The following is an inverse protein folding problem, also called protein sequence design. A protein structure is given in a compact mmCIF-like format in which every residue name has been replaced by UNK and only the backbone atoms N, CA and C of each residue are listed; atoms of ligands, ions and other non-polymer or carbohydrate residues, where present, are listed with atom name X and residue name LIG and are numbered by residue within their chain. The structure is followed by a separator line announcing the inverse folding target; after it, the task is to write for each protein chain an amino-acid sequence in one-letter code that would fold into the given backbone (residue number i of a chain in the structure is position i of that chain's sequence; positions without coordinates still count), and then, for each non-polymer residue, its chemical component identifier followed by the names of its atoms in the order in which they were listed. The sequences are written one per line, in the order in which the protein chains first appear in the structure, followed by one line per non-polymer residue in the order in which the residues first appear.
data_IF_534352675275
#
_entry.id   IF_534352675275
#
_cell.length_a   1.000
_cell.length_b   1.000
_cell.length_c   1.000
_cell.angle_alpha   90.00
_cell.angle_beta   90.00
_cell.angle_gamma   90.00
#
_symmetry.space_group_name_H-M   'P 1'
#
loop_
_entity.id
_entity.type
_entity.pdbx_description
1 polymer ?
#
# COMPACT_ATOMS: atom_id res chain seq x y z
N UNK A 1 13.13 9.57 -19.48
CA UNK A 1 12.20 8.74 -17.99
C UNK A 1 11.04 8.97 -18.44
N UNK A 2 10.55 10.19 -19.15
CA UNK A 2 9.25 10.00 -19.20
C UNK A 2 8.16 9.25 -20.31
N UNK A 3 8.63 8.19 -21.06
CA UNK A 3 8.16 7.67 -22.10
C UNK A 3 7.93 6.39 -21.61
N UNK A 4 8.60 5.70 -20.08
CA UNK A 4 8.06 4.51 -19.98
C UNK A 4 7.01 4.88 -19.02
N UNK A 5 6.36 5.35 -18.94
CA UNK A 5 4.89 5.47 -17.67
C UNK A 5 3.75 5.35 -18.41
N UNK A 6 3.70 5.40 -19.86
CA UNK A 6 2.81 5.81 -20.91
C UNK A 6 2.57 4.02 -21.24
N UNK A 7 3.45 3.29 -21.09
CA UNK A 7 3.29 2.13 -21.07
C UNK A 7 2.69 0.91 -20.26
N UNK A 8 1.99 1.34 -19.47
CA UNK A 8 1.32 0.64 -18.29
C UNK A 8 0.09 0.82 -18.43
N UNK A 9 -0.67 1.40 -19.36
CA UNK A 9 -1.75 1.06 -19.75
C UNK A 9 -2.65 0.24 -21.03
N UNK A 10 -3.34 -0.79 -20.57
CA UNK A 10 -3.95 -2.09 -21.50
C UNK A 10 -5.01 -1.32 -22.01
N UNK A 11 -5.74 -1.71 -23.30
CA UNK A 11 -7.29 -1.07 -23.09
C UNK A 11 -7.65 -2.26 -24.57
N UNK A 12 -9.03 -2.00 -24.43
CA UNK A 12 -9.36 -3.07 -25.32
C UNK A 12 -10.17 -4.66 -24.48
N UNK A 13 -10.97 -5.01 -25.10
CA UNK A 13 -11.66 -6.19 -24.69
C UNK A 13 -10.38 -7.43 -24.47
N UNK A 14 -10.30 -7.50 -25.55
CA UNK A 14 -9.02 -9.00 -25.82
C UNK A 14 -7.58 -8.46 -25.57
N UNK A 15 -7.32 -7.68 -25.23
CA UNK A 15 -5.79 -7.15 -24.70
C UNK A 15 -5.69 -7.30 -23.39
N UNK A 16 -7.38 -6.79 -22.93
CA UNK A 16 -7.56 -7.12 -21.29
C UNK A 16 -7.57 -7.74 -20.91
N UNK A 17 -8.35 -8.85 -21.18
CA UNK A 17 -8.32 -10.65 -21.04
C UNK A 17 -7.10 -11.60 -20.96
N UNK A 18 -6.03 -11.31 -22.22
CA UNK A 18 -5.13 -11.59 -22.40
C UNK A 18 -3.92 -11.08 -21.05
N UNK A 19 -3.97 -9.99 -20.79
CA UNK A 19 -3.28 -9.22 -19.35
C UNK A 19 -3.80 -10.21 -18.24
N UNK A 20 -5.01 -9.97 -17.69
CA UNK A 20 -5.66 -10.92 -16.77
C UNK A 20 -5.47 -12.30 -16.82
N UNK A 21 -5.45 -13.24 -18.18
CA UNK A 21 -5.00 -14.24 -17.88
C UNK A 21 -3.22 -14.59 -18.28
N UNK A 22 -2.83 -13.38 -18.41
CA UNK A 22 -1.08 -13.85 -18.27
C UNK A 22 -0.62 -13.74 -17.11
N UNK A 23 -1.32 -13.47 -16.33
CA UNK A 23 -0.78 -13.85 -14.26
C UNK A 23 -0.05 -12.40 -14.18
N UNK A 24 0.40 -11.42 -15.08
CA UNK A 24 0.43 -9.46 -14.24
C UNK A 24 -0.33 -9.29 -13.40
N UNK A 25 0.52 -8.25 -12.94
CA UNK A 25 -0.21 -7.45 -11.43
C UNK A 25 -0.94 -6.54 -12.46
N UNK A 26 -2.25 -6.43 -11.83
CA UNK A 26 -3.01 -5.19 -12.44
C UNK A 26 -3.35 -4.26 -11.51
N UNK A 27 -2.93 -3.28 -11.20
CA UNK A 27 -3.06 -1.85 -10.45
C UNK A 27 -4.68 -2.04 -10.43
N UNK A 28 -5.79 -1.23 -11.46
CA UNK A 28 -6.92 -1.63 -11.30
C UNK A 28 -7.31 -1.76 -13.00
N UNK A 29 -8.58 -1.96 -12.68
CA UNK A 29 -9.51 -2.14 -14.50
C UNK A 29 -10.93 -1.18 -14.14
N UNK A 30 -10.79 -0.45 -14.96
CA UNK A 30 -12.00 0.44 -15.76
C UNK A 30 -12.45 -0.26 -16.64
N UNK A 31 -13.97 -0.26 -16.23
CA UNK A 31 -15.13 -0.70 -17.15
C UNK A 31 -16.09 0.04 -17.45
N UNK A 32 -16.52 0.57 -18.58
CA UNK A 32 -17.35 1.52 -19.16
C UNK A 32 -19.31 1.11 -18.08
N UNK A 33 -19.72 1.89 -17.72
CA UNK A 33 -20.91 1.84 -17.09
C UNK A 33 -21.73 1.55 -17.96
N UNK A 34 -22.75 0.98 -18.41
CA UNK A 34 -23.60 0.29 -18.92
C UNK A 34 -23.33 -0.37 -20.68
N UNK A 35 -21.62 -0.80 -20.43
CA UNK A 35 -21.63 -1.68 -21.55
C UNK A 35 -22.01 -3.25 -21.43
N UNK A 36 -22.27 -4.05 -22.04
CA UNK A 36 -22.64 -5.51 -21.47
C UNK A 36 -22.29 -6.23 -23.05
N UNK A 37 -21.58 -6.73 -23.04
CA UNK A 37 -21.03 -8.24 -23.64
C UNK A 37 -20.74 -9.49 -22.89
N UNK A 38 -20.89 -10.43 -23.08
CA UNK A 38 -20.12 -11.81 -22.59
C UNK A 38 -18.79 -11.67 -22.19
N UNK A 39 -17.66 -10.80 -22.97
CA UNK A 39 -16.23 -10.84 -22.47
C UNK A 39 -16.29 -9.43 -21.50
N UNK A 40 -16.67 -8.95 -21.60
CA UNK A 40 -16.92 -7.60 -20.58
C UNK A 40 -17.49 -8.48 -19.35
N UNK A 41 -18.23 -9.30 -19.10
CA UNK A 41 -18.42 -9.98 -17.89
C UNK A 41 -17.62 -11.15 -17.28
N UNK A 42 -16.97 -11.55 -18.43
CA UNK A 42 -16.00 -12.69 -18.05
C UNK A 42 -14.70 -11.41 -17.53
N UNK A 43 -14.41 -10.79 -18.15
CA UNK A 43 -13.14 -9.47 -17.31
C UNK A 43 -13.72 -9.05 -16.05
N UNK A 44 -14.95 -9.05 -15.67
CA UNK A 44 -15.58 -8.40 -14.53
C UNK A 44 -15.41 -10.03 -13.48
N UNK A 45 -15.93 -10.80 -13.87
CA UNK A 45 -15.77 -12.00 -12.45
C UNK A 45 -14.54 -12.70 -12.65
N UNK A 46 -13.47 -12.24 -13.25
CA UNK A 46 -12.21 -12.46 -13.31
C UNK A 46 -11.24 -11.82 -12.26
N UNK A 47 -11.33 -10.34 -12.38
CA UNK A 47 -11.15 -9.17 -11.69
C UNK A 47 -11.71 -10.09 -10.03
N UNK A 48 -12.81 -10.08 -10.17
CA UNK A 48 -13.49 -10.51 -8.36
C UNK A 48 -12.98 -12.16 -8.14
N UNK A 49 -12.62 -12.56 -9.01
CA UNK A 49 -12.52 -13.67 -8.70
C UNK A 49 -10.40 -14.22 -8.20
N UNK A 50 -9.81 -12.97 -8.49
CA UNK A 50 -8.75 -12.62 -8.35
C UNK A 50 -8.06 -11.40 -7.75
N UNK A 51 -9.08 -10.73 -7.03
CA UNK A 51 -9.42 -9.86 -6.09
C UNK A 51 -8.82 -8.51 -6.84
N UNK A 52 -8.61 -8.76 -8.10
CA UNK A 52 -8.11 -7.12 -9.17
C UNK A 52 -9.37 -6.13 -8.72
N UNK A 53 -8.69 -5.09 -8.74
CA UNK A 53 -9.71 -3.93 -8.24
C UNK A 53 -10.14 -3.26 -9.36
N UNK A 54 -11.67 -3.06 -9.49
CA UNK A 54 -12.28 -2.83 -10.36
C UNK A 54 -13.39 -1.70 -10.38
N UNK A 55 -13.36 -0.48 -11.07
CA UNK A 55 -14.76 0.50 -11.02
C UNK A 55 -15.20 0.44 -12.42
N UNK A 56 -16.56 0.42 -12.54
CA UNK A 56 -17.27 1.38 -13.35
C UNK A 56 -17.17 2.43 -13.65
N UNK A 57 -17.16 3.10 -14.80
CA UNK A 57 -17.12 4.92 -14.91
C UNK A 57 -17.72 5.09 -15.77
N UNK A 58 -17.85 6.42 -16.37
CA UNK A 58 -18.67 6.72 -17.06
C UNK A 58 -17.64 6.88 -18.32
N UNK A 59 -18.28 7.06 -19.77
CA UNK A 59 -17.27 7.20 -21.13
C UNK A 59 -16.40 8.16 -20.98
N UNK A 60 -16.66 9.56 -20.40
CA UNK A 60 -15.78 10.20 -20.58
C UNK A 60 -14.70 10.65 -19.62
N UNK A 61 -15.02 9.77 -18.69
CA UNK A 61 -13.40 9.21 -17.73
C UNK A 61 -12.77 8.31 -18.63
N UNK A 62 -13.21 7.50 -19.51
CA UNK A 62 -12.52 6.37 -20.42
C UNK A 62 -11.69 7.24 -21.18
N UNK A 63 -12.09 8.27 -22.09
CA UNK A 63 -11.95 9.11 -22.93
C UNK A 63 -10.54 9.52 -22.60
N UNK A 64 -11.24 10.67 -21.03
CA UNK A 64 -9.34 11.18 -21.15
C UNK A 64 -8.53 9.85 -20.14
N UNK A 65 -8.62 8.83 -19.88
CA UNK A 65 -7.45 7.63 -19.49
C UNK A 65 -6.23 7.36 -20.90
N UNK A 66 -7.57 7.33 -22.39
CA UNK A 66 -7.01 7.08 -23.57
C UNK A 66 -7.69 7.89 -24.68
N UNK A 67 -7.29 8.16 -25.73
CA UNK A 67 -7.84 8.35 -26.80
C UNK A 67 -8.55 7.59 -27.93
N UNK A 68 -7.75 6.46 -27.42
CA UNK A 68 -7.70 5.22 -28.80
C UNK A 68 -8.99 4.42 -28.22
N UNK A 69 -9.23 3.28 -29.29
CA UNK A 69 -10.58 2.74 -29.61
C UNK A 69 -10.37 1.73 -28.27
N UNK A 70 -10.56 1.92 -26.90
CA UNK A 70 -10.92 0.82 -25.92
C UNK A 70 -11.67 0.40 -25.60
N UNK A 71 -12.78 -0.11 -26.11
CA UNK A 71 -14.35 -0.83 -26.20
C UNK A 71 -14.68 -0.51 -25.05
N UNK A 72 -14.60 0.18 -24.05
CA UNK A 72 -15.27 0.25 -22.52
C UNK A 72 -14.47 -0.49 -21.67
N UNK A 73 -13.06 -0.75 -22.39
CA UNK A 73 -12.43 -1.48 -21.17
C UNK A 73 -10.83 -1.26 -20.78
N UNK A 74 -10.37 -0.66 -19.89
CA UNK A 74 -9.26 -0.36 -19.46
C UNK A 74 -8.60 -0.67 -18.33
N UNK A 75 -6.87 -1.35 -18.41
CA UNK A 75 -6.41 -1.77 -16.88
C UNK A 75 -5.19 -0.96 -16.98
N UNK A 76 -4.81 -0.74 -15.75
CA UNK A 76 -3.26 -0.45 -15.39
C UNK A 76 -2.90 -1.54 -14.99
N UNK A 77 -0.93 -1.68 -15.78
CA UNK A 77 -0.17 -2.56 -14.81
C UNK A 77 0.12 -2.14 -13.81
N UNK A 78 0.50 -2.82 -13.28
CA UNK A 78 1.41 -2.40 -11.42
C UNK A 78 2.79 -2.12 -12.21
N UNK A 79 3.33 -1.60 -11.61
CA UNK A 79 4.50 -0.96 -12.46
C UNK A 79 5.98 -2.08 -11.09
N UNK A 80 5.08 -2.60 -10.38
CA UNK A 80 5.66 -3.55 -9.27
C UNK A 80 4.99 -4.73 -8.94
N UNK A 81 6.17 -6.02 -8.21
CA UNK A 81 5.00 -6.72 -8.30
C UNK A 81 5.12 -7.12 -6.26
N UNK A 82 3.66 -7.57 -6.16
CA UNK A 82 3.32 -7.95 -4.88
C UNK A 82 3.99 -9.16 -4.27
N UNK A 83 4.59 -9.09 -3.13
CA UNK A 83 4.75 -9.94 -2.42
C UNK A 83 4.24 -10.59 -1.17
N UNK A 84 3.73 -11.80 -1.06
CA UNK A 84 3.49 -12.14 0.09
C UNK A 84 4.01 -11.99 1.11
N UNK A 85 2.77 -11.47 2.08
CA UNK A 85 3.74 -11.18 3.27
C UNK A 85 4.54 -12.10 4.14
N UNK A 86 3.70 -13.03 4.33
CA UNK A 86 4.24 -14.40 4.94
C UNK A 86 5.44 -14.72 4.66
N UNK A 87 5.83 -14.44 3.40
CA UNK A 87 6.95 -14.86 2.84
C UNK A 87 8.01 -13.57 3.07
N UNK A 88 8.16 -12.77 3.37
CA UNK A 88 8.90 -12.00 3.44
C UNK A 88 9.27 -12.15 4.83
N UNK A 89 7.99 -11.73 5.92
CA UNK A 89 8.62 -11.83 7.28
C UNK A 89 9.27 -13.26 7.29
N UNK A 90 8.90 -14.49 7.07
CA UNK A 90 10.09 -15.65 6.64
C UNK A 90 11.41 -15.60 6.30
N UNK A 91 11.02 -14.77 5.33
CA UNK A 91 12.44 -14.66 4.98
C UNK A 91 13.51 -14.12 5.77
N UNK A 92 12.93 -12.55 6.21
CA UNK A 92 13.60 -11.59 7.27
C UNK A 92 14.00 -12.50 8.41
N UNK A 93 13.85 -13.21 8.63
CA UNK A 93 13.91 -14.41 10.14
C UNK A 93 14.84 -15.51 9.67
N UNK A 94 14.61 -16.15 8.76
CA UNK A 94 15.87 -16.93 7.88
C UNK A 94 17.24 -16.32 8.24
N UNK A 95 17.02 -15.05 7.34
CA UNK A 95 18.29 -14.28 7.41
C UNK A 95 19.28 -14.02 9.25
N UNK A 96 18.59 -13.96 10.07
CA UNK A 96 18.64 -13.73 11.62
C UNK A 96 18.10 -12.19 11.92
N UNK A 97 17.52 -11.45 11.49
CA UNK A 97 17.46 -10.33 11.56
C UNK A 97 15.93 -10.11 12.42
N UNK A 98 15.90 -9.02 12.72
CA UNK A 98 14.42 -8.77 13.57
C UNK A 98 13.23 -8.01 12.29
N UNK A 99 12.28 -8.32 11.91
CA UNK A 99 11.31 -7.32 10.55
C UNK A 99 10.62 -6.61 11.36
N UNK A 100 11.19 -5.90 10.16
CA UNK A 100 10.68 -4.31 10.52
C UNK A 100 9.72 -3.99 9.30
N UNK A 101 8.23 -3.89 9.59
CA UNK A 101 6.58 -3.79 9.16
C UNK A 101 6.16 -2.68 8.89
N UNK A 102 5.65 -1.67 7.96
CA UNK A 102 5.01 -0.88 7.52
C UNK A 102 3.87 -0.92 7.67
N UNK A 103 2.63 -1.30 8.05
CA UNK A 103 1.24 -0.90 7.75
C UNK A 103 0.78 0.33 7.52
N UNK A 104 -0.22 0.68 6.46
CA UNK A 104 -0.61 1.52 5.93
C UNK A 104 -2.54 1.37 6.15
N UNK A 105 -3.14 2.37 6.74
CA UNK A 105 -4.16 1.89 6.68
C UNK A 105 -5.19 3.57 5.92
N UNK A 106 -5.71 3.17 4.77
CA UNK A 106 -6.40 3.96 4.08
C UNK A 106 -5.45 5.41 3.54
N UNK A 107 -4.70 4.90 3.59
CA UNK A 107 -3.34 6.30 3.00
C UNK A 107 -3.41 6.04 1.11
N UNK A 108 -4.26 7.06 0.98
CA UNK A 108 -5.01 6.82 -0.84
C UNK A 108 -4.24 7.68 -1.83
N UNK A 109 -3.24 9.11 -0.75
CA UNK A 109 -2.43 10.22 -1.79
C UNK A 109 -1.23 9.50 -1.94
N UNK A 110 -1.34 9.62 -3.57
CA UNK A 110 -0.42 8.87 -4.01
C UNK A 110 1.15 9.00 -3.87
N UNK A 111 1.48 10.59 -3.42
CA UNK A 111 2.66 11.47 -3.19
C UNK A 111 3.14 10.93 -1.94
N UNK A 112 1.98 11.17 -0.87
CA UNK A 112 2.22 10.76 0.56
C UNK A 112 2.70 9.00 0.64
N UNK A 113 1.82 8.40 -0.42
CA UNK A 113 2.20 7.36 -0.32
C UNK A 113 4.35 6.93 -0.52
N UNK A 114 4.28 7.58 -1.85
CA UNK A 114 5.63 7.37 -2.93
C UNK A 114 6.92 8.05 -1.42
N UNK A 115 6.16 8.92 -0.85
CA UNK A 115 6.92 9.76 0.00
C UNK A 115 7.48 8.72 1.03
N UNK A 116 6.40 7.79 1.74
CA UNK A 116 6.54 6.92 2.23
C UNK A 116 7.48 5.90 1.99
N UNK A 117 7.39 4.93 0.87
CA UNK A 117 8.02 4.09 0.04
C UNK A 117 9.37 4.53 0.27
N UNK A 118 10.23 6.03 -0.02
CA UNK A 118 11.20 5.95 0.15
C UNK A 118 11.98 6.45 1.38
N UNK A 119 10.94 6.82 2.51
CA UNK A 119 12.00 6.96 3.66
C UNK A 119 11.80 5.54 4.61
N UNK A 120 10.88 4.53 4.26
CA UNK A 120 10.60 3.33 4.53
C UNK A 120 11.72 2.19 3.70
N UNK A 121 12.57 2.77 2.84
CA UNK A 121 13.08 1.76 1.90
C UNK A 121 14.68 2.33 3.24
N UNK A 122 14.79 3.84 2.80
CA UNK A 122 16.34 4.62 3.19
C UNK A 122 16.57 4.44 4.88
N UNK A 123 15.03 4.01 5.85
CA UNK A 123 15.20 3.28 7.38
C UNK A 123 15.46 1.39 7.38
N UNK A 124 15.10 1.22 6.11
CA UNK A 124 15.51 -0.34 6.30
C UNK A 124 14.39 -1.44 6.56
N UNK A 125 12.87 -0.49 6.39
CA UNK A 125 11.93 -1.58 6.73
C UNK A 125 12.10 -2.68 5.34
N UNK A 126 11.58 -3.52 6.19
CA UNK A 126 11.75 -4.74 4.89
C UNK A 126 10.13 -4.87 4.16
N UNK A 127 8.66 -4.72 4.73
CA UNK A 127 8.11 -4.48 3.78
C UNK A 127 6.80 -3.19 4.40
N UNK A 128 6.16 -2.27 3.07
CA UNK A 128 5.19 -2.46 3.54
C UNK A 128 3.56 -2.68 3.06
N UNK A 129 2.65 -2.75 4.04
CA UNK A 129 1.55 -3.50 4.09
C UNK A 129 0.36 -2.63 3.67
N UNK A 130 -0.22 -3.06 3.33
CA UNK A 130 -1.45 -2.24 2.16
C UNK A 130 -2.73 -2.98 1.72
N UNK A 131 -4.06 -2.24 1.89
CA UNK A 131 -5.28 -3.26 1.93
C UNK A 131 -5.52 -3.58 0.33
N UNK A 132 -6.06 -4.09 -0.71
CA UNK A 132 -6.25 -4.19 -1.53
C UNK A 132 -7.19 -3.41 -1.87
N UNK A 133 -8.54 -2.38 -1.11
CA UNK A 133 -9.13 -1.52 -1.51
C UNK A 133 -8.67 -0.26 -0.36
N UNK A 134 -9.16 0.96 -0.78
CA UNK A 134 -8.46 1.94 0.09
C UNK A 134 -7.33 2.56 0.19
N UNK A 135 -6.62 2.02 -0.56
CA UNK A 135 -5.18 2.86 -0.56
C UNK A 135 -4.63 3.17 -2.00
N UNK A 136 -3.25 3.72 -2.07
CA UNK A 136 -3.21 4.12 -3.16
C UNK A 136 -2.53 3.51 -4.40
N UNK A 137 -2.87 4.25 -5.44
CA UNK A 137 -2.80 3.45 -6.48
C UNK A 137 -1.08 3.90 -6.51
N UNK A 138 -0.27 2.86 -7.09
CA UNK A 138 0.88 2.45 -7.59
C UNK A 138 1.27 2.56 -8.89
N UNK A 139 1.36 4.08 -8.74
CA UNK A 139 1.42 4.43 -10.69
C UNK A 139 2.72 5.24 -11.03
N UNK A 140 2.93 5.81 -12.30
CA UNK A 140 3.77 6.66 -12.67
C UNK A 140 4.66 7.88 -11.29
N UNK A 141 3.59 8.44 -10.85
CA UNK A 141 3.69 9.10 -9.73
C UNK A 141 4.11 8.77 -8.51
N UNK A 142 3.65 7.55 -8.12
CA UNK A 142 4.03 7.21 -6.64
C UNK A 142 5.60 6.78 -6.77
N UNK A 143 5.97 5.99 -8.32
CA UNK A 143 7.31 5.55 -8.54
C UNK A 143 8.51 7.10 -8.59
N UNK A 144 7.58 7.83 -9.50
CA UNK A 144 8.41 8.96 -9.32
C UNK A 144 8.94 9.83 -7.76
N UNK A 145 7.75 9.60 -7.00
CA UNK A 145 8.07 10.33 -5.87
C UNK A 145 8.74 9.58 -4.96
N UNK A 146 8.76 8.41 -4.97
CA UNK A 146 9.55 7.51 -4.54
C UNK A 146 11.07 7.45 -4.55
N UNK A 147 11.51 8.07 -5.19
CA UNK A 147 12.46 8.29 -6.35
C UNK A 147 13.30 6.96 -6.66
N UNK A 148 12.44 5.54 -6.93
CA UNK A 148 12.69 4.30 -7.56
C UNK A 148 12.65 3.86 -5.98
N UNK A 149 12.25 3.73 -4.92
CA UNK A 149 11.91 2.75 -3.80
C UNK A 149 11.21 1.69 -3.76
N UNK A 150 10.45 2.42 -4.78
CA UNK A 150 8.78 0.94 -4.86
C UNK A 150 9.62 -0.02 -5.56
N UNK A 151 10.86 0.29 -6.28
CA UNK A 151 11.57 -0.75 -7.45
C UNK A 151 12.54 -2.11 -6.38
N UNK A 152 12.69 -1.44 -5.19
CA UNK A 152 13.59 -2.34 -4.21
C UNK A 152 12.79 -2.62 -2.95
N UNK A 153 11.83 -2.12 -2.34
CA UNK A 153 10.79 -2.48 -1.27
C UNK A 153 9.73 -3.09 -1.79
N UNK A 154 9.71 -4.56 -0.70
CA UNK A 154 8.82 -4.95 -0.73
C UNK A 154 7.39 -4.15 -0.11
N UNK A 155 6.69 -4.43 -1.09
CA UNK A 155 5.11 -3.89 -1.23
C UNK A 155 4.05 -5.09 -1.35
N UNK A 156 3.47 -5.58 0.03
CA UNK A 156 2.51 -6.73 0.36
C UNK A 156 1.23 -6.17 0.22
N UNK A 157 0.40 -6.25 -0.91
CA UNK A 157 -1.25 -6.25 -0.69
C UNK A 157 -2.06 -7.20 -0.15
N UNK A 158 -2.72 -6.74 0.58
CA UNK A 158 -3.57 -8.19 1.99
C UNK A 158 -5.26 -7.51 1.37
N UNK A 159 -5.56 -8.73 1.68
CA UNK A 159 -7.30 -8.01 1.69
C UNK A 159 -7.68 -8.08 2.93
N UNK A 160 -7.46 -8.30 3.48
CA UNK A 160 -7.93 -7.47 5.41
C UNK A 160 -6.77 -7.54 6.11
N UNK A 161 -6.39 -6.29 6.37
CA UNK A 161 -5.50 -5.97 7.29
C UNK A 161 -5.72 -6.54 8.65
N UNK A 162 -7.07 -6.85 9.19
CA UNK A 162 -7.24 -7.70 10.57
C UNK A 162 -6.39 -8.65 10.23
N UNK A 163 -6.81 -9.55 9.29
CA UNK A 163 -5.83 -11.24 8.94
C UNK A 163 -4.36 -10.89 9.09
N UNK A 164 -3.79 -9.32 8.69
CA UNK A 164 -2.33 -9.17 8.84
C UNK A 164 -1.66 -9.20 9.99
N UNK A 165 -2.54 -8.75 10.78
CA UNK A 165 -2.48 -7.80 11.67
C UNK A 165 -2.30 -9.38 12.66
N UNK A 166 -3.13 -10.00 12.84
CA UNK A 166 -3.30 -11.36 13.64
C UNK A 166 -1.90 -12.71 13.09
N UNK A 167 -1.87 -12.53 11.74
CA UNK A 167 -0.95 -12.94 11.87
C UNK A 167 0.54 -12.55 12.24
N UNK A 168 1.17 -11.19 11.68
CA UNK A 168 2.13 -11.04 12.33
C UNK A 168 1.95 -10.91 13.90
N UNK A 169 1.60 -10.87 14.66
CA UNK A 169 1.11 -11.08 16.02
C UNK A 169 1.32 -12.52 16.25
N UNK A 170 1.22 -13.42 15.84
CA UNK A 170 1.13 -14.63 15.66
C UNK A 170 2.45 -14.89 15.12
N UNK A 171 3.32 -14.59 14.53
CA UNK A 171 4.84 -14.65 13.85
C UNK A 171 5.89 -14.15 15.04
N UNK A 172 5.00 -12.87 16.01
CA UNK A 172 6.31 -13.36 16.94
C UNK A 172 6.49 -11.56 16.82
N UNK A 173 5.87 -10.60 16.09
CA UNK A 173 6.26 -9.12 15.74
C UNK A 173 5.05 -8.46 16.45
N UNK A 174 5.45 -7.51 17.61
CA UNK A 174 4.75 -6.59 18.00
C UNK A 174 4.28 -5.57 17.40
N UNK A 175 2.92 -5.57 17.29
CA UNK A 175 2.24 -4.51 16.83
C UNK A 175 2.01 -3.29 17.06
N UNK A 176 2.11 -1.88 17.07
CA UNK A 176 2.08 -0.67 17.48
C UNK A 176 1.40 0.03 16.60
N UNK A 177 0.54 0.75 16.77
CA UNK A 177 -0.25 1.90 16.12
C UNK A 177 -0.15 3.43 16.22
N UNK A 178 0.27 4.19 14.95
CA UNK A 178 0.65 5.91 15.55
C UNK A 178 -0.35 6.21 15.53
N UNK A 179 -1.20 7.30 16.38
CA UNK A 179 -2.51 7.70 16.63
C UNK A 179 -2.07 9.52 17.84
N UNK A 180 -2.76 10.65 17.20
CA UNK A 180 -2.71 11.28 18.09
C UNK A 180 -3.62 11.42 19.81
N UNK A 181 -3.92 10.31 19.72
CA UNK A 181 -5.27 10.17 20.45
C UNK A 181 -4.73 9.01 21.87
N UNK A 182 -3.39 8.53 21.02
CA UNK A 182 -2.40 7.88 22.26
C UNK A 182 -2.00 8.60 23.73
N UNK A 183 -1.77 7.79 24.52
CA UNK A 183 -1.22 9.01 25.86
C UNK A 183 0.20 7.92 26.06
N UNK A 184 0.80 7.20 25.18
CA UNK A 184 2.48 7.01 25.26
C UNK A 184 3.23 7.47 24.26
N UNK A 185 4.45 7.81 24.22
CA UNK A 185 5.23 8.74 23.93
C UNK A 185 5.90 7.74 22.85
N UNK A 186 6.36 7.68 21.62
CA UNK A 186 7.35 7.38 20.88
C UNK A 186 8.46 7.82 21.32
N UNK A 187 8.75 8.60 22.49
CA UNK A 187 10.62 8.47 22.92
C UNK A 187 10.94 7.46 23.73
N UNK A 188 9.49 7.06 24.54
CA UNK A 188 9.47 6.57 26.02
C UNK A 188 9.45 4.80 25.58
N UNK A 189 9.11 4.60 24.68
CA UNK A 189 8.62 2.80 24.03
C UNK A 189 9.58 2.36 23.63
N UNK A 190 9.93 1.12 24.06
CA UNK A 190 11.21 0.36 23.63
C UNK A 190 10.30 -0.30 21.89
N UNK A 191 11.17 0.14 20.99
CA UNK A 191 11.12 -0.17 19.39
C UNK A 191 11.49 -0.77 19.30
N UNK A 192 12.61 -2.11 19.44
CA UNK A 192 13.73 -2.81 19.13
C UNK A 192 12.83 -4.14 18.47
N UNK A 193 13.34 -5.41 18.26
CA UNK A 193 12.81 -6.51 18.09
C UNK A 193 12.30 -6.41 16.76
N UNK A 194 11.04 -7.45 16.91
CA UNK A 194 10.00 -7.50 15.89
C UNK A 194 9.25 -7.08 15.76
N UNK A 195 8.96 -6.12 14.76
CA UNK A 195 7.74 -5.09 15.23
C UNK A 195 7.40 -4.58 13.54
N UNK A 196 5.92 -4.31 13.86
CA UNK A 196 5.28 -3.59 12.84
C UNK A 196 4.61 -2.42 13.22
N UNK A 197 4.97 -1.61 12.64
CA UNK A 197 4.00 -0.13 12.87
C UNK A 197 2.98 0.21 12.34
N UNK A 198 1.69 0.49 12.57
CA UNK A 198 0.40 1.25 11.86
C UNK A 198 0.67 2.75 11.44
N UNK A 199 0.55 3.28 10.37
CA UNK A 199 0.33 4.57 10.24
C UNK A 199 -1.01 4.53 9.54
N UNK A 200 -2.13 5.65 9.73
CA UNK A 200 -3.19 5.78 9.66
C UNK A 200 -3.84 6.90 8.73
N UNK A 201 -4.82 7.04 7.76
CA UNK A 201 -4.99 8.25 6.88
C UNK A 201 -4.74 9.60 7.64
N UNK A 202 -4.76 10.53 6.91
CA UNK A 202 -4.66 11.80 7.23
C UNK A 202 -6.18 12.30 7.77
N UNK A 203 -7.18 12.16 7.09
CA UNK A 203 -8.55 12.54 8.07
C UNK A 203 -9.03 11.85 9.14
N UNK A 204 -8.91 10.66 9.36
CA UNK A 204 -9.76 9.70 10.64
C UNK A 204 -8.38 9.45 11.07
N UNK A 205 -6.89 9.14 10.72
CA UNK A 205 -6.16 7.83 11.73
C UNK A 205 -6.14 6.81 11.09
N UNK A 206 -6.03 5.69 12.17
CA UNK A 206 -6.70 4.43 12.27
C UNK A 206 -7.65 4.17 12.66
N UNK A 207 -8.30 3.45 11.55
CA UNK A 207 -9.36 2.65 11.68
C UNK A 207 -9.70 1.96 12.97
N UNK A 208 -10.74 1.99 14.18
CA UNK A 208 -11.01 1.91 15.08
C UNK A 208 -10.93 0.22 15.05
N UNK A 209 -11.90 -0.55 14.05
CA UNK A 209 -11.43 -1.49 14.09
C UNK A 209 -9.91 -2.59 14.22
N UNK A 210 -8.89 -1.45 13.54
CA UNK A 210 -7.71 -2.37 13.76
C UNK A 210 -6.82 -1.67 15.23
N UNK A 211 -7.43 -0.49 16.06
CA UNK A 211 -6.53 0.18 16.92
C UNK A 211 -7.17 -0.99 18.07
N UNK A 212 -8.21 -1.84 18.15
CA UNK A 212 -8.52 -2.86 19.14
C UNK A 212 -7.67 -3.57 18.87
N UNK A 213 -7.01 -4.23 18.20
CA UNK A 213 -6.37 -5.19 17.89
C UNK A 213 -4.55 -5.42 18.05
N UNK A 214 -4.49 -3.97 17.84
CA UNK A 214 -2.85 -4.02 17.86
C UNK A 214 -2.27 -3.98 19.29
N UNK A 215 -0.97 -4.31 19.90
CA UNK A 215 -0.49 -4.19 21.08
C UNK A 215 -0.13 -3.12 21.69
N UNK A 216 -0.01 -1.94 21.21
CA UNK A 216 0.17 -0.57 21.50
C UNK A 216 -0.59 0.49 20.93
N UNK A 217 -0.53 2.02 21.40
CA UNK A 217 -0.84 2.95 20.83
C UNK A 217 -0.24 3.71 20.91
N UNK A 218 1.06 4.64 20.37
CA UNK A 218 1.77 5.11 20.57
C UNK A 218 1.62 6.79 19.57
N UNK A 219 2.04 8.03 20.68
CA UNK A 219 2.11 9.29 19.79
C UNK A 219 3.63 10.33 19.56
N UNK A 220 3.57 10.55 18.52
CA UNK A 220 4.84 11.70 18.37
C UNK A 220 4.19 13.08 19.03
N UNK A 221 4.57 13.06 20.17
CA UNK A 221 4.52 14.59 21.14
C UNK A 221 5.06 15.75 20.46
N UNK A 222 3.67 16.69 20.35
CA UNK A 222 3.59 17.78 19.37
C UNK A 222 3.35 18.83 20.35
N UNK A 223 4.92 19.72 20.79
CA UNK A 223 4.58 20.91 21.55
C UNK A 223 4.00 22.40 21.15
N UNK A 224 3.93 22.25 19.83
CA UNK A 224 2.72 23.16 19.47
C UNK A 224 1.48 23.08 19.47
N UNK A 225 0.69 23.85 18.73
CA UNK A 225 -0.53 24.01 18.40
C UNK A 225 -1.62 23.54 17.53
N UNK A 226 -0.71 22.48 16.92
CA UNK A 226 -0.83 21.76 15.53
C UNK A 226 -0.70 20.21 16.21
N UNK A 227 -2.30 19.51 16.09
CA UNK A 227 -2.46 17.94 16.62
C UNK A 227 -1.85 16.80 15.70
N UNK A 228 -1.17 17.62 14.54
CA UNK A 228 -1.02 16.25 13.30
C UNK A 228 0.09 16.23 12.84
N UNK A 229 1.22 15.63 12.31
CA UNK A 229 2.19 15.91 11.01
C UNK A 229 1.16 15.31 9.77
N UNK A 230 1.56 15.55 8.61
CA UNK A 230 1.31 14.88 7.59
C UNK A 230 2.16 13.57 7.45
N UNK A 231 1.24 12.18 6.44
CA UNK A 231 1.47 11.36 7.35
C UNK A 231 2.57 10.50 6.84
N UNK A 232 3.46 10.71 5.47
CA UNK A 232 4.68 10.67 5.33
C UNK A 232 5.65 11.39 6.49
N UNK A 233 5.45 12.22 6.68
CA UNK A 233 6.42 13.35 7.85
C UNK A 233 6.47 12.49 9.05
N UNK A 234 5.22 11.89 9.58
CA UNK A 234 4.78 11.13 10.67
C UNK A 234 5.52 9.61 10.37
N UNK A 235 5.73 9.35 9.54
CA UNK A 235 6.09 7.97 9.09
C UNK A 235 7.42 7.99 8.86
N UNK A 236 7.95 9.50 8.37
CA UNK A 236 9.90 9.65 8.66
C UNK A 236 10.48 9.84 9.97
N UNK A 237 9.58 10.60 10.94
CA UNK A 237 9.83 10.61 12.62
C UNK A 237 10.07 8.84 13.14
N UNK A 238 8.66 8.27 13.41
CA UNK A 238 8.77 6.79 13.47
C UNK A 238 9.84 5.97 13.30
N UNK A 239 9.95 5.85 11.99
CA UNK A 239 10.81 5.07 11.42
C UNK A 239 11.92 5.40 11.52
N UNK A 240 13.00 6.86 11.57
CA UNK A 240 13.71 7.19 11.93
C UNK A 240 14.35 6.98 13.31
N UNK A 241 13.28 7.11 14.38
CA UNK A 241 13.43 7.25 15.81
C UNK A 241 13.35 5.06 16.00
N UNK A 242 12.70 4.27 15.35
CA UNK A 242 13.12 2.84 15.06
C UNK A 242 14.47 2.51 14.74
N UNK A 243 15.46 3.77 13.70
CA UNK A 243 16.46 3.36 13.56
C UNK A 243 17.27 3.09 14.69
N UNK A 244 17.49 4.76 15.06
CA UNK A 244 18.14 5.49 16.25
C UNK A 244 17.89 4.08 17.29
N UNK A 245 16.80 3.81 17.48
CA UNK A 245 17.14 2.22 18.86
C UNK A 245 17.14 1.44 18.36
N UNK A 246 17.51 0.87 17.04
CA UNK A 246 18.00 -0.27 16.71
C UNK A 246 19.58 -0.15 16.55
N UNK A 247 20.16 0.54 16.21
CA UNK A 247 21.48 1.34 15.64
C UNK A 247 22.45 1.49 17.26
N UNK A 248 21.49 2.02 18.59
CA UNK A 248 22.75 1.45 19.96
C UNK A 248 22.26 2.65 20.85
#
# INVERSE_FOLDING_TARGET
MEDNFKNNIVFGIHPVLELIRSQKEIEKVYIQVGTRSPEISEIANTCRANGVPMQFVPIEKMNRLTRKNHQGVVAFICPIEYQPLEKVVQMVFEEGRDPFVLMLDRVTDVRNFGAIARTAYAAGVDAIVIPNHGSASINGDAMKTSAGALSLINVCRVENLKDAIDFLKASGLRVVGFTEKAHESLWKSDLTGPLCVMMGSEEDGISPAYLKRLDGHLMIPMPGDIDSLNVSVATGVVCFEIVRQRMG
#
